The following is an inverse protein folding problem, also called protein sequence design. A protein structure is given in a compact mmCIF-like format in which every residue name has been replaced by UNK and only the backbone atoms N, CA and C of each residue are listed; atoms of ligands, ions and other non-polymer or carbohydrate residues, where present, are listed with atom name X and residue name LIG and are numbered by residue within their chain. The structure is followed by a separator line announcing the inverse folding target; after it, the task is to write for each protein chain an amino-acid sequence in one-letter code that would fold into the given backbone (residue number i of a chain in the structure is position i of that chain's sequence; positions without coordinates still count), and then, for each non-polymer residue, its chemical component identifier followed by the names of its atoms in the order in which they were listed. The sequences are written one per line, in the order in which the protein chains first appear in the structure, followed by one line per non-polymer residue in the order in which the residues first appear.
data_IF_382511762322
#
_entry.id   IF_382511762322
#
_cell.length_a   1.000
_cell.length_b   1.000
_cell.length_c   1.000
_cell.angle_alpha   90.00
_cell.angle_beta   90.00
_cell.angle_gamma   90.00
#
_symmetry.space_group_name_H-M   'P 1'
#
loop_
_entity.id
_entity.type
_entity.pdbx_description
1 polymer ?
#
# COMPACT_ATOMS: atom_id res chain seq x y z
N UNK A 1 -4.09 9.09 6.10
CA UNK A 1 -4.76 7.14 6.07
C UNK A 1 -4.93 7.61 4.52
N UNK A 2 -4.95 6.24 4.05
CA UNK A 2 -4.96 5.77 2.62
C UNK A 2 -6.49 4.89 2.65
N UNK A 3 -7.52 4.78 1.66
CA UNK A 3 -8.31 3.46 1.15
C UNK A 3 -7.93 3.08 0.14
N UNK A 4 -7.97 1.46 -0.03
CA UNK A 4 -7.97 0.68 -1.53
C UNK A 4 -8.99 0.88 -2.11
N UNK A 5 -9.00 0.98 -3.22
CA UNK A 5 -10.59 1.68 -4.21
C UNK A 5 -10.71 0.71 -5.01
N UNK A 6 -10.17 -0.49 -5.43
CA UNK A 6 -10.61 -0.88 -6.74
C UNK A 6 -10.32 -3.09 -6.44
N UNK A 7 -9.33 -3.32 -5.31
CA UNK A 7 -9.31 -4.67 -4.86
C UNK A 7 -8.55 -4.85 -3.82
N UNK A 8 -8.18 -6.11 -3.67
CA UNK A 8 -7.47 -6.75 -2.40
C UNK A 8 -5.51 -6.02 -3.13
N UNK A 9 -5.51 -5.12 -2.51
CA UNK A 9 -3.61 -4.30 -2.49
C UNK A 9 -2.67 -5.24 -2.29
N UNK A 10 -1.55 -5.73 -2.83
CA UNK A 10 -0.40 -6.02 -2.59
C UNK A 10 0.33 -5.63 -2.09
N UNK A 11 0.75 -5.44 -1.00
CA UNK A 11 2.41 -4.48 -0.25
C UNK A 11 3.23 -5.28 0.08
N UNK A 12 4.38 -4.79 -0.90
CA UNK A 12 5.90 -5.11 -1.18
C UNK A 12 6.77 -4.25 -0.80
N UNK A 13 7.90 -5.37 -1.15
CA UNK A 13 8.98 -5.24 0.23
C UNK A 13 9.68 -3.94 -0.16
N UNK A 14 9.44 -3.29 -1.33
CA UNK A 14 9.91 -2.18 -2.22
C UNK A 14 9.25 -1.78 -3.78
N UNK A 15 9.97 -0.67 -4.35
CA UNK A 15 8.79 -0.10 -5.07
C UNK A 15 9.29 -0.70 -6.31
N UNK A 16 8.13 -1.38 -6.79
CA UNK A 16 8.42 -2.38 -8.01
C UNK A 16 7.23 -3.69 -7.91
N UNK A 17 7.19 -4.30 -9.38
CA UNK A 17 6.16 -5.29 -9.25
C UNK A 17 6.76 -6.79 -9.28
N UNK A 18 8.34 -6.81 -9.29
CA UNK A 18 9.09 -7.80 -9.10
C UNK A 18 9.57 -8.44 -7.90
N UNK A 19 9.15 -6.88 -6.89
CA UNK A 19 9.41 -7.09 -5.30
C UNK A 19 8.80 -8.22 -4.50
N UNK A 20 8.86 -8.70 -3.81
CA UNK A 20 8.06 -9.94 -2.74
C UNK A 20 6.74 -9.20 -2.25
N UNK A 21 6.02 -9.90 -1.96
CA UNK A 21 4.68 -9.56 -1.57
C UNK A 21 4.85 -9.61 0.04
N UNK A 22 5.11 -8.74 0.39
CA UNK A 22 5.26 -8.93 2.70
C UNK A 22 3.95 -8.54 3.09
N UNK A 23 3.07 -8.24 2.30
CA UNK A 23 1.72 -7.85 3.23
C UNK A 23 0.11 -7.89 2.16
N UNK A 24 -0.43 -7.58 2.35
CA UNK A 24 -1.84 -7.53 1.62
C UNK A 24 -2.98 -6.93 3.03
N UNK A 25 -3.39 -5.50 1.52
CA UNK A 25 -4.75 -5.45 2.88
C UNK A 25 -5.81 -5.10 1.67
N UNK A 26 -6.96 -5.56 2.29
CA UNK A 26 -8.72 -5.97 1.46
C UNK A 26 -9.04 -4.60 0.91
N UNK A 27 -9.32 -4.91 0.04
CA UNK A 27 -10.48 -4.15 -0.68
C UNK A 27 -11.40 -2.48 0.19
N UNK A 28 -11.38 -1.38 0.30
CA UNK A 28 -11.57 -0.80 1.28
C UNK A 28 -11.49 -0.64 2.79
N UNK A 29 -10.22 -1.45 2.89
CA UNK A 29 -9.00 -1.46 3.96
C UNK A 29 -8.73 0.03 4.25
N UNK A 30 -8.77 0.69 5.18
CA UNK A 30 -7.68 1.62 5.62
C UNK A 30 -6.66 1.49 6.26
N UNK A 31 -5.37 2.28 5.31
CA UNK A 31 -3.93 1.51 5.99
C UNK A 31 -3.57 3.10 6.21
N UNK A 32 -2.47 3.00 7.10
CA UNK A 32 -1.41 4.01 7.36
C UNK A 32 -0.88 4.63 6.23
N UNK A 33 -1.01 5.78 5.55
CA UNK A 33 0.43 6.43 4.54
C UNK A 33 1.58 6.81 5.60
N UNK A 34 2.30 6.16 5.44
CA UNK A 34 3.76 7.06 6.16
C UNK A 34 4.67 7.68 4.63
N UNK A 35 5.00 7.32 4.13
CA UNK A 35 5.42 8.29 3.11
C UNK A 35 5.30 8.50 1.17
N UNK A 36 5.30 9.26 0.77
CA UNK A 36 4.98 9.49 -0.80
C UNK A 36 6.17 9.14 -1.67
N UNK A 37 7.28 8.13 -1.71
CA UNK A 37 8.71 7.38 -2.05
C UNK A 37 8.49 7.55 -3.20
N UNK A 38 7.38 8.26 -4.07
CA UNK A 38 7.27 8.41 -5.40
C UNK A 38 6.42 8.33 -5.75
N UNK A 39 5.78 9.33 -7.11
CA UNK A 39 4.37 8.92 -7.91
C UNK A 39 4.06 7.84 -8.08
N UNK A 40 4.48 7.03 -8.44
CA UNK A 40 3.94 4.97 -8.28
C UNK A 40 3.91 4.34 -6.88
N UNK A 41 4.56 4.83 -5.86
CA UNK A 41 4.80 3.72 -4.86
C UNK A 41 5.00 4.79 -3.44
N UNK A 42 3.96 4.60 -2.71
CA UNK A 42 4.00 4.61 -1.19
C UNK A 42 4.25 3.59 -0.45
N UNK A 43 5.08 4.33 0.78
CA UNK A 43 5.15 3.51 2.13
C UNK A 43 3.90 3.59 2.49
N UNK A 44 3.20 2.47 2.80
CA UNK A 44 2.57 2.03 3.73
C UNK A 44 2.17 0.88 5.01
N UNK A 45 1.61 1.63 5.70
CA UNK A 45 1.56 0.76 6.85
C UNK A 45 0.11 -0.42 7.38
N UNK A 46 -0.44 -1.57 7.48
CA UNK A 46 -1.42 -2.48 8.05
C UNK A 46 -2.03 -2.30 9.27
N UNK A 47 -3.10 -2.49 9.30
CA UNK A 47 -3.89 -2.69 10.85
C UNK A 47 -2.52 -3.37 11.82
N UNK A 48 -1.89 -4.50 10.87
CA UNK A 48 -0.87 -5.34 11.68
C UNK A 48 -0.08 -5.01 12.02
N UNK A 49 0.61 -3.83 11.54
CA UNK A 49 1.93 -3.47 11.61
C UNK A 49 2.65 -3.80 10.63
N UNK A 50 2.72 -4.64 9.77
CA UNK A 50 3.12 -4.71 8.58
C UNK A 50 3.50 -3.47 7.79
N UNK A 51 4.69 -3.47 7.50
CA UNK A 51 4.99 -2.13 6.12
C UNK A 51 5.66 -2.65 4.97
N UNK A 52 5.29 -1.38 4.04
CA UNK A 52 5.86 -1.84 2.44
C UNK A 52 4.94 -1.07 1.45
N UNK A 53 5.47 -1.40 0.80
CA UNK A 53 5.10 -0.47 -0.24
C UNK A 53 3.84 -0.43 -1.26
N UNK A 54 3.15 0.09 -1.03
CA UNK A 54 1.96 0.03 -2.33
C UNK A 54 1.64 0.96 -3.50
N UNK A 55 0.80 0.66 -4.78
CA UNK A 55 1.06 1.38 -5.72
C UNK A 55 0.07 2.04 -5.45
N UNK A 56 0.71 3.95 -6.00
CA UNK A 56 -0.06 4.86 -5.36
C UNK A 56 -1.76 4.88 -6.03
N UNK A 57 -1.82 4.26 -7.79
CA UNK A 57 -3.35 4.04 -8.25
C UNK A 57 -4.43 3.52 -7.64
N UNK A 58 -3.60 2.51 -6.62
CA UNK A 58 -4.67 2.15 -6.35
C UNK A 58 -5.23 2.45 -4.73
N UNK A 59 -4.75 3.63 -4.28
CA UNK A 59 -4.92 4.39 -3.02
C UNK A 59 -5.42 5.61 -3.22
N UNK A 60 -6.82 5.92 -2.46
CA UNK A 60 -7.36 6.84 -2.57
C UNK A 60 -6.85 7.74 -1.29
N UNK A 61 -6.68 8.91 -1.30
CA UNK A 61 -6.41 9.87 0.11
C UNK A 61 -7.93 9.69 0.81
N UNK A 62 -8.10 9.66 2.11
CA UNK A 62 -9.05 10.08 3.06
C UNK A 62 -9.22 11.89 3.03
#
# INVERSE_FOLDING_TARGET
KVTTDTSNLNIRKGPGTDQPVVGKAAHGEIITLLNKSNDQWWLVRTDDMEEGYAYAQYLSPQ
#
